data_IF_070464411499
#
_entry.id   IF_070464411499
#
_cell.length_a   1.000
_cell.length_b   1.000
_cell.length_c   1.000
_cell.angle_alpha   90.00
_cell.angle_beta   90.00
_cell.angle_gamma   90.00
#
_symmetry.space_group_name_H-M   'P 1'
#
loop_
_entity.id
_entity.type
_entity.pdbx_description
1 polymer ?
#
# COMPACT_ATOMS: atom_id res chain seq x y z
N UNK A 1 -2.26 11.61 -0.26
CA UNK A 1 -1.57 10.44 -0.98
C UNK A 1 -2.64 8.93 -0.78
N UNK A 2 -2.54 8.30 -1.69
CA UNK A 2 -2.88 7.13 -1.26
C UNK A 2 -1.78 5.78 -0.52
N UNK A 3 -2.47 5.29 0.18
CA UNK A 3 -1.58 3.89 0.68
C UNK A 3 -1.28 3.26 -0.64
N UNK A 4 0.16 2.59 -0.76
CA UNK A 4 0.62 2.14 -1.76
C UNK A 4 0.41 0.73 -1.37
N UNK A 5 -0.19 -0.47 -2.31
CA UNK A 5 -0.15 -1.26 -2.23
C UNK A 5 0.97 -2.20 -2.94
N UNK A 6 2.01 -2.87 -2.38
CA UNK A 6 3.26 -3.42 -3.37
C UNK A 6 2.30 -5.00 -3.50
N UNK A 7 2.75 -5.34 -4.68
CA UNK A 7 2.46 -6.27 -5.88
C UNK A 7 3.70 -6.99 -6.57
N UNK A 8 3.87 -8.32 -6.05
CA UNK A 8 4.48 -9.22 -7.00
C UNK A 8 3.52 -10.49 -7.43
N UNK A 9 3.98 -10.16 -8.76
CA UNK A 9 2.67 -10.66 -9.65
C UNK A 9 3.59 -11.88 -11.03
N UNK A 10 2.78 -12.95 -11.00
CA UNK A 10 3.42 -13.81 -11.89
C UNK A 10 2.30 -14.07 -12.75
N UNK A 11 2.05 -13.62 -14.40
CA UNK A 11 1.18 -14.04 -15.11
C UNK A 11 1.70 -15.11 -15.93
N UNK A 12 0.92 -16.51 -16.19
CA UNK A 12 1.13 -17.64 -16.47
C UNK A 12 0.03 -17.86 -17.66
N UNK A 13 0.73 -18.31 -19.28
CA UNK A 13 -0.21 -18.46 -20.16
C UNK A 13 0.08 -19.57 -20.80
N UNK A 14 -0.03 -19.61 -22.62
CA UNK A 14 0.25 -20.62 -23.67
C UNK A 14 1.73 -19.43 -23.87
N UNK A 15 2.34 -20.44 -25.00
CA UNK A 15 3.42 -19.18 -25.42
C UNK A 15 3.04 -17.74 -26.24
N UNK A 16 1.96 -18.41 -27.47
CA UNK A 16 1.38 -16.91 -27.74
C UNK A 16 0.65 -16.17 -27.31
N UNK A 17 0.26 -16.46 -26.26
CA UNK A 17 -0.16 -15.66 -24.86
C UNK A 17 0.78 -14.76 -24.49
N UNK A 18 2.12 -15.32 -23.78
CA UNK A 18 2.70 -14.89 -23.19
C UNK A 18 3.74 -13.87 -23.86
N UNK A 19 4.10 -14.17 -25.79
CA UNK A 19 4.79 -13.70 -26.16
C UNK A 19 3.67 -12.27 -26.79
N UNK A 20 2.53 -12.13 -26.74
CA UNK A 20 2.27 -11.04 -26.97
C UNK A 20 1.74 -10.06 -25.79
N UNK A 21 1.78 -10.58 -24.67
CA UNK A 21 1.90 -9.44 -23.18
C UNK A 21 3.56 -9.06 -23.04
N UNK A 22 4.58 -9.89 -23.88
CA UNK A 22 5.83 -9.30 -23.50
C UNK A 22 5.82 -8.46 -25.00
N UNK A 23 5.52 -8.49 -25.69
CA UNK A 23 5.20 -7.85 -27.01
C UNK A 23 4.65 -6.25 -26.42
N UNK A 24 3.81 -5.90 -25.82
CA UNK A 24 2.79 -4.89 -25.17
C UNK A 24 3.65 -4.52 -24.42
N UNK A 25 4.33 -4.84 -23.44
CA UNK A 25 4.97 -4.57 -22.16
C UNK A 25 6.23 -4.00 -22.83
N UNK A 26 7.44 -4.72 -23.95
CA UNK A 26 7.96 -3.77 -25.31
C UNK A 26 7.72 -2.66 -25.28
N UNK A 27 6.93 -2.50 -25.85
CA UNK A 27 6.23 -1.45 -26.49
C UNK A 27 5.95 -0.39 -25.77
N UNK A 28 5.33 -0.77 -24.44
CA UNK A 28 5.13 0.20 -23.30
C UNK A 28 5.68 0.78 -22.66
N UNK A 29 6.99 0.38 -22.49
CA UNK A 29 8.15 0.15 -21.26
C UNK A 29 7.74 -0.49 -20.32
N UNK A 30 6.68 -1.18 -20.22
CA UNK A 30 6.09 -1.40 -18.69
C UNK A 30 5.13 -0.58 -18.57
N UNK A 31 4.90 0.41 -18.69
CA UNK A 31 3.39 1.24 -18.63
C UNK A 31 1.79 1.02 -18.90
N UNK A 32 1.35 0.76 -17.96
CA UNK A 32 -0.28 0.55 -18.37
C UNK A 32 -0.76 -0.42 -18.43
N UNK A 33 0.15 -1.38 -17.82
CA UNK A 33 0.18 -2.90 -17.94
C UNK A 33 -1.49 -3.42 -18.06
N UNK A 34 -2.28 -2.62 -17.33
CA UNK A 34 -3.73 -3.27 -17.12
C UNK A 34 -4.19 -2.98 -18.65
N UNK A 35 -3.95 -2.37 -19.17
CA UNK A 35 -5.13 -1.99 -20.47
C UNK A 35 -4.17 -3.51 -21.77
N UNK A 36 -3.71 -3.82 -21.40
CA UNK A 36 -3.62 -5.33 -22.16
C UNK A 36 -4.60 -6.23 -21.91
N UNK A 37 -5.16 -6.19 -20.96
CA UNK A 37 -5.87 -7.07 -20.39
C UNK A 37 -7.18 -6.80 -20.19
N UNK A 38 -7.44 -5.52 -19.67
CA UNK A 38 -8.70 -4.86 -19.95
C UNK A 38 -8.81 -3.41 -19.45
N UNK A 39 -8.68 -2.41 -20.98
CA UNK A 39 -8.29 -0.99 -20.72
C UNK A 39 -9.73 -0.31 -20.63
N UNK A 40 -9.33 0.69 -19.72
CA UNK A 40 -10.64 1.82 -19.15
C UNK A 40 -11.36 2.19 -20.24
N UNK A 41 -12.79 2.42 -20.77
CA UNK A 41 -12.94 2.98 -22.02
C UNK A 41 -12.79 4.46 -21.98
N UNK A 42 -12.35 4.87 -23.51
CA UNK A 42 -11.68 6.17 -23.41
C UNK A 42 -12.89 7.47 -23.05
N UNK A 43 -13.99 6.89 -23.57
CA UNK A 43 -15.39 8.08 -23.00
C UNK A 43 -15.61 8.67 -21.58
N UNK A 44 -15.08 6.77 -20.43
CA UNK A 44 -15.07 7.29 -19.26
C UNK A 44 -13.85 7.93 -18.46
N UNK A 45 -13.03 8.28 -19.32
CA UNK A 45 -11.56 8.72 -19.01
C UNK A 45 -11.74 10.64 -19.61
N UNK A 46 -12.32 10.96 -20.29
CA UNK A 46 -13.03 12.00 -20.59
C UNK A 46 -13.66 12.95 -19.73
N UNK A 47 -14.07 12.01 -18.79
CA UNK A 47 -15.15 12.67 -17.68
C UNK A 47 -14.46 12.99 -16.74
N UNK A 48 -15.10 14.04 -15.93
CA UNK A 48 -14.37 14.26 -14.57
C UNK A 48 -15.19 12.71 -13.24
N UNK A 49 -14.09 12.62 -12.35
CA UNK A 49 -15.15 11.55 -11.47
C UNK A 49 -14.99 12.40 -10.14
N UNK A 50 -16.28 12.82 -9.25
CA UNK A 50 -17.52 11.37 -9.55
C UNK A 50 -17.93 12.75 -10.92
N UNK A 51 -18.73 11.89 -12.02
CA UNK A 51 -19.12 12.50 -13.04
C UNK A 51 -20.68 12.68 -12.97
N UNK A 52 -21.15 14.17 -12.47
CA UNK A 52 -22.08 14.59 -12.00
C UNK A 52 -23.11 15.10 -13.37
N UNK A 53 -22.19 15.49 -14.39
CA UNK A 53 -23.29 16.64 -15.62
C UNK A 53 -23.19 15.90 -16.89
N UNK A 54 -21.78 14.95 -17.10
CA UNK A 54 -21.95 14.74 -18.82
C UNK A 54 -22.08 13.38 -18.97
N UNK A 55 -23.56 13.23 -19.91
CA UNK A 55 -23.78 12.19 -20.35
C UNK A 55 -23.54 11.08 -19.22
N UNK A 56 -24.26 11.06 -18.32
CA UNK A 56 -24.34 10.18 -16.86
C UNK A 56 -25.17 8.83 -17.37
N UNK A 57 -26.45 9.09 -17.78
CA UNK A 57 -27.49 8.43 -18.24
C UNK A 57 -26.24 7.45 -19.29
N UNK A 58 -26.11 7.87 -20.48
CA UNK A 58 -25.81 7.43 -21.52
C UNK A 58 -24.70 6.23 -21.42
N UNK A 59 -23.59 6.86 -20.41
CA UNK A 59 -22.40 6.05 -20.18
C UNK A 59 -22.39 5.02 -19.01
N UNK A 60 -23.10 5.03 -17.99
CA UNK A 60 -24.07 4.14 -17.02
C UNK A 60 -24.40 2.85 -17.49
N UNK A 61 -25.83 3.03 -18.82
CA UNK A 61 -26.42 2.28 -19.65
C UNK A 61 -25.55 1.41 -20.51
N UNK A 62 -24.61 2.11 -20.62
CA UNK A 62 -23.24 1.87 -22.08
C UNK A 62 -22.29 0.75 -20.93
N UNK A 63 -21.50 1.09 -20.32
CA UNK A 63 -20.77 0.68 -19.39
C UNK A 63 -21.07 -0.03 -18.08
N UNK A 64 -22.10 0.48 -17.49
CA UNK A 64 -22.38 0.21 -15.81
C UNK A 64 -22.36 1.76 -15.07
N UNK A 65 -21.10 2.40 -15.32
CA UNK A 65 -20.55 3.00 -14.37
C UNK A 65 -20.70 4.98 -15.42
N UNK A 66 -20.41 6.27 -14.98
CA UNK A 66 -20.61 7.09 -15.50
C UNK A 66 -18.90 7.75 -15.39
N UNK A 67 -18.17 7.05 -15.22
CA UNK A 67 -17.16 7.86 -14.44
C UNK A 67 -15.99 6.49 -14.52
N UNK A 68 -14.81 7.08 -14.78
CA UNK A 68 -13.60 5.73 -15.01
C UNK A 68 -13.24 5.83 -13.45
N UNK A 69 -13.25 6.68 -12.11
CA UNK A 69 -12.75 6.06 -11.09
C UNK A 69 -13.60 4.65 -10.64
N UNK A 70 -15.34 4.56 -10.90
CA UNK A 70 -16.43 3.60 -10.17
C UNK A 70 -15.93 1.88 -11.16
N UNK A 71 -15.50 2.56 -12.83
CA UNK A 71 -15.50 1.67 -13.74
C UNK A 71 -14.07 0.93 -12.65
N UNK A 72 -12.83 1.91 -12.46
CA UNK A 72 -11.72 1.43 -12.44
C UNK A 72 -11.39 0.65 -11.06
N UNK A 73 -12.64 0.33 -9.94
CA UNK A 73 -12.38 0.11 -8.83
C UNK A 73 -13.48 -1.20 -8.90
N UNK A 74 -14.57 -1.27 -9.98
CA UNK A 74 -15.10 -2.46 -9.87
C UNK A 74 -14.71 -3.27 -10.98
N UNK A 75 -13.72 -2.94 -11.72
CA UNK A 75 -13.06 -3.73 -12.96
C UNK A 75 -11.52 -4.23 -12.81
N UNK A 76 -11.04 -3.34 -12.17
CA UNK A 76 -10.07 -3.45 -12.07
C UNK A 76 -9.24 -3.71 -10.07
N UNK A 77 -10.11 -3.35 -9.44
CA UNK A 77 -9.72 -3.74 -7.73
C UNK A 77 -9.46 -2.36 -7.32
N UNK A 78 -8.79 -1.33 -8.07
CA UNK A 78 -7.98 -0.89 -7.70
C UNK A 78 -7.99 0.85 -8.32
N UNK A 79 -7.70 2.22 -8.17
CA UNK A 79 -7.95 3.05 -8.64
C UNK A 79 -7.75 3.42 -9.96
N UNK A 80 -5.96 3.04 -10.06
CA UNK A 80 -5.23 3.61 -10.90
C UNK A 80 -4.58 2.56 -11.94
N UNK A 81 -4.63 2.88 -12.98
CA UNK A 81 -3.70 1.48 -13.90
C UNK A 81 -1.74 2.14 -13.50
N UNK A 82 -1.54 0.76 -13.59
CA UNK A 82 0.33 1.09 -13.29
C UNK A 82 1.05 0.57 -13.78
N UNK A 83 2.56 0.48 -13.79
CA UNK A 83 3.53 0.24 -15.17
C UNK A 83 4.17 -0.90 -14.09
N UNK A 84 4.41 -2.15 -14.55
CA UNK A 84 5.21 -3.38 -14.33
C UNK A 84 6.83 -2.92 -14.51
N UNK A 85 7.30 -2.98 -13.38
CA UNK A 85 8.34 -2.31 -13.19
C UNK A 85 9.29 -4.13 -12.98
N UNK A 86 10.93 -4.24 -13.27
CA UNK A 86 11.53 -5.10 -13.12
C UNK A 86 11.13 -6.78 -13.49
N UNK A 87 10.12 -6.20 -14.60
CA UNK A 87 9.80 -7.39 -15.28
C UNK A 87 10.64 -8.66 -16.29
N UNK A 88 10.58 -9.69 -15.70
CA UNK A 88 11.20 -10.46 -16.55
C UNK A 88 10.26 -12.06 -16.80
N UNK A 89 10.87 -12.70 -18.06
CA UNK A 89 10.13 -13.53 -18.59
C UNK A 89 11.16 -14.85 -18.59
N UNK A 90 10.19 -15.69 -18.39
CA UNK A 90 10.32 -17.49 -18.32
C UNK A 90 9.47 -18.24 -19.86
N UNK A 91 9.74 -19.17 -19.79
CA UNK A 91 9.28 -19.80 -21.56
C UNK A 91 7.94 -19.71 -21.43
N UNK A 92 6.78 -20.23 -19.85
CA UNK A 92 5.35 -19.76 -20.44
C UNK A 92 5.26 -18.65 -19.29
N UNK A 93 6.00 -17.72 -18.90
CA UNK A 93 5.50 -17.02 -17.72
C UNK A 93 5.91 -15.43 -17.72
N UNK A 94 5.32 -14.53 -17.63
CA UNK A 94 6.11 -13.14 -16.83
C UNK A 94 5.82 -12.74 -16.10
N UNK A 95 6.61 -12.61 -14.82
CA UNK A 95 6.94 -11.82 -13.45
C UNK A 95 7.55 -10.59 -13.04
N UNK A 96 6.63 -10.00 -12.78
CA UNK A 96 7.14 -8.55 -12.59
C UNK A 96 5.97 -7.83 -11.12
N UNK A 97 7.10 -6.45 -10.56
CA UNK A 97 6.38 -6.00 -9.42
C UNK A 97 5.88 -4.85 -10.05
N UNK A 98 4.71 -4.36 -9.09
CA UNK A 98 4.23 -3.07 -9.11
C UNK A 98 3.78 -2.60 -8.16
N UNK A 99 3.48 -1.32 -8.18
CA UNK A 99 2.41 -1.02 -6.94
C UNK A 99 1.11 -0.54 -7.20
N UNK A 100 0.10 -0.60 -6.62
CA UNK A 100 -0.94 0.11 -6.90
C UNK A 100 -1.83 0.51 -5.51
N UNK A 101 -2.92 1.58 -6.07
CA UNK A 101 -3.63 2.36 -4.93
C UNK A 101 -4.79 1.87 -4.37
N UNK A 102 -4.45 1.57 -2.75
CA UNK A 102 -5.23 1.23 -1.81
C UNK A 102 -5.60 -0.62 -1.78
N UNK A 103 -5.59 -0.92 -2.72
CA UNK A 103 -5.45 -2.49 -2.86
C UNK A 103 -4.79 -3.68 -3.97
N UNK A 104 -4.80 -4.53 -3.64
CA UNK A 104 -4.23 -5.00 -4.61
C UNK A 104 -5.36 -5.42 -6.06
N UNK A 105 -4.54 -5.34 -7.43
CA UNK A 105 -6.14 -5.41 -8.72
C UNK A 105 -6.95 -6.89 -8.92
N UNK A 106 -7.09 -7.29 -7.75
CA UNK A 106 -7.55 -8.82 -7.67
C UNK A 106 -8.79 -8.91 -8.78
N UNK A 107 -9.79 -7.88 -8.78
CA UNK A 107 -11.06 -7.79 -10.07
C UNK A 107 -10.49 -8.35 -11.41
N UNK A 108 -9.02 -7.57 -11.73
CA UNK A 108 -8.51 -7.13 -12.56
C UNK A 108 -7.76 -8.98 -12.79
N UNK A 109 -7.19 -9.56 -11.98
CA UNK A 109 -6.77 -11.09 -12.07
C UNK A 109 -7.93 -12.14 -12.13
N UNK A 110 -9.38 -11.93 -11.88
CA UNK A 110 -10.61 -12.50 -12.30
C UNK A 110 -10.99 -12.38 -13.80
N UNK A 111 -10.59 -11.32 -14.27
CA UNK A 111 -10.91 -11.01 -15.63
C UNK A 111 -9.57 -11.85 -16.59
N UNK A 112 -8.33 -11.70 -16.01
CA UNK A 112 -7.19 -12.27 -16.73
C UNK A 112 -7.48 -13.72 -16.64
N UNK A 113 -7.63 -14.13 -15.85
CA UNK A 113 -8.15 -15.73 -15.14
C UNK A 113 -9.13 -16.42 -16.28
N UNK A 114 -10.07 -15.35 -16.12
CA UNK A 114 -11.24 -15.50 -17.22
C UNK A 114 -11.12 -15.97 -18.51
N UNK A 115 -9.98 -15.15 -19.25
CA UNK A 115 -8.99 -15.42 -20.56
C UNK A 115 -8.44 -16.48 -20.80
N UNK A 116 -8.39 -17.66 -20.06
CA UNK A 116 -7.01 -18.43 -20.28
C UNK A 116 -5.67 -18.20 -19.99
N UNK A 117 -5.54 -17.28 -18.62
CA UNK A 117 -4.12 -16.90 -18.16
C UNK A 117 -4.41 -17.32 -16.73
N UNK A 118 -3.20 -18.08 -16.28
CA UNK A 118 -2.66 -18.13 -15.07
C UNK A 118 -2.28 -16.98 -14.33
N UNK A 119 -2.93 -16.92 -12.85
CA UNK A 119 -2.43 -15.38 -12.11
C UNK A 119 -1.69 -16.37 -10.87
N UNK A 120 -0.80 -15.98 -10.70
CA UNK A 120 -0.31 -15.87 -9.15
C UNK A 120 0.06 -14.46 -8.37
N UNK A 121 -0.53 -13.91 -7.59
CA UNK A 121 -0.26 -12.16 -6.93
C UNK A 121 -0.01 -12.35 -5.54
N UNK A 122 0.86 -12.21 -5.21
CA UNK A 122 1.02 -11.69 -3.86
C UNK A 122 1.20 -10.15 -3.92
N UNK A 123 0.84 -9.72 -2.34
CA UNK A 123 0.32 -8.04 -2.39
C UNK A 123 0.47 -7.68 -0.52
N UNK A 124 0.83 -6.61 -0.71
CA UNK A 124 1.24 -5.94 0.71
C UNK A 124 0.98 -4.64 0.98
N UNK A 125 0.02 -4.57 1.80
CA UNK A 125 0.43 -2.80 2.30
C UNK A 125 -0.35 -2.56 3.53
N UNK A 126 1.62 -2.13 3.56
CA UNK A 126 2.05 -1.76 5.30
C UNK A 126 1.40 -0.70 6.18
N UNK A 127 0.49 0.45 5.72
CA UNK A 127 -0.32 1.08 6.24
C UNK A 127 -1.54 0.91 6.70
N UNK A 128 -2.18 -0.16 6.38
CA UNK A 128 -3.31 -0.58 6.74
C UNK A 128 -3.06 -2.17 7.51
N UNK A 129 -1.85 -2.62 7.33
CA UNK A 129 -1.08 -4.03 8.01
C UNK A 129 -2.20 -5.06 7.17
N UNK A 130 -2.41 -5.29 6.18
CA UNK A 130 -2.36 -6.20 5.20
C UNK A 130 -1.64 -6.75 4.00
N UNK A 131 -1.98 -8.58 3.73
CA UNK A 131 -1.04 -9.32 3.27
C UNK A 131 -1.85 -10.11 2.29
N UNK A 132 -1.49 -10.69 1.65
CA UNK A 132 -2.36 -11.63 0.83
C UNK A 132 -1.76 -11.89 -0.44
N UNK A 133 -2.31 -13.58 -1.12
CA UNK A 133 -1.90 -13.95 -2.14
C UNK A 133 -3.60 -14.34 -2.90
N UNK A 134 -3.53 -14.05 -4.49
CA UNK A 134 -4.29 -14.10 -5.13
C UNK A 134 -3.31 -15.40 -6.22
N UNK A 135 -4.21 -16.62 -5.78
CA UNK A 135 -3.58 -18.28 -6.91
C UNK A 135 -5.18 -18.54 -7.42
N UNK A 136 -4.99 -19.40 -8.27
CA UNK A 136 -6.04 -20.67 -9.01
C UNK A 136 -7.63 -19.77 -9.08
N UNK A 137 -7.66 -18.20 -8.97
CA UNK A 137 -9.13 -17.44 -9.13
C UNK A 137 -9.49 -17.36 -7.89
N UNK A 138 -8.68 -17.49 -6.66
CA UNK A 138 -9.29 -17.48 -5.27
C UNK A 138 -7.93 -16.37 -4.60
N UNK A 139 -8.69 -15.15 -3.92
CA UNK A 139 -8.02 -14.15 -2.72
C UNK A 139 -7.76 -14.77 -1.29
N UNK A 140 -6.93 -15.03 -1.07
CA UNK A 140 -6.61 -15.52 0.35
C UNK A 140 -5.79 -13.62 1.21
N UNK A 141 -6.73 -13.35 1.72
CA UNK A 141 -6.36 -11.74 2.57
C UNK A 141 -6.33 -11.70 4.16
N UNK A 142 -5.52 -11.42 4.57
CA UNK A 142 -4.84 -11.78 5.94
C UNK A 142 -4.73 -10.57 6.47
N UNK A 143 -4.80 -9.82 7.96
CA UNK A 143 -4.63 -8.63 8.34
C UNK A 143 -3.81 -9.01 9.39
N UNK A 144 -2.36 -8.41 9.82
CA UNK A 144 -1.42 -8.11 10.88
C UNK A 144 -1.09 -7.01 11.61
N UNK A 145 -1.16 -6.94 12.84
CA UNK A 145 -0.62 -5.85 13.39
C UNK A 145 0.79 -5.89 14.03
N UNK A 146 1.26 -6.95 13.96
CA UNK A 146 2.62 -7.31 15.27
C UNK A 146 3.07 -8.47 14.57
N UNK A 147 4.32 -8.82 14.77
CA UNK A 147 5.01 -10.15 14.20
C UNK A 147 4.26 -11.80 14.86
N UNK A 148 3.85 -11.39 15.77
CA UNK A 148 2.69 -12.18 16.49
C UNK A 148 1.63 -13.07 16.10
N UNK A 149 1.60 -12.18 15.25
CA UNK A 149 -0.24 -11.89 14.31
C UNK A 149 0.16 -13.00 12.69
N UNK A 150 1.21 -12.87 12.95
CA UNK A 150 1.61 -13.50 11.36
C UNK A 150 2.16 -15.12 11.57
N UNK A 151 1.73 -15.70 12.67
CA UNK A 151 1.81 -17.25 12.15
C UNK A 151 0.03 -17.78 12.72
N UNK A 152 -0.63 -16.80 12.37
CA UNK A 152 -1.99 -17.48 11.43
C UNK A 152 -1.70 -17.39 9.74
N UNK A 153 -0.89 -17.04 9.14
CA UNK A 153 -0.89 -16.74 8.01
C UNK A 153 0.18 -17.57 7.53
N UNK A 154 0.08 -18.10 6.19
CA UNK A 154 0.32 -18.97 5.49
C UNK A 154 2.16 -18.44 5.43
N UNK A 155 3.35 -19.52 5.54
CA UNK A 155 4.35 -18.91 5.76
C UNK A 155 5.13 -18.46 4.08
N UNK A 156 4.51 -19.30 3.41
CA UNK A 156 4.62 -18.40 1.65
C UNK A 156 4.44 -17.12 1.42
N UNK A 157 3.55 -16.61 1.58
CA UNK A 157 3.06 -15.41 2.11
C UNK A 157 3.99 -14.23 2.73
N UNK A 158 4.12 -14.69 4.07
CA UNK A 158 5.26 -13.85 5.35
C UNK A 158 6.33 -13.74 4.20
N UNK A 159 7.17 -15.12 4.00
CA UNK A 159 8.37 -15.32 3.13
C UNK A 159 8.44 -14.40 2.06
N UNK A 160 7.54 -14.05 1.35
CA UNK A 160 7.62 -13.50 -0.28
C UNK A 160 7.79 -12.03 0.10
N UNK A 161 7.50 -11.61 1.66
CA UNK A 161 7.59 -9.98 1.96
C UNK A 161 8.95 -10.09 2.73
N UNK A 162 9.56 -11.17 3.49
CA UNK A 162 10.24 -11.04 4.47
C UNK A 162 9.84 -10.20 5.49
N UNK A 163 8.40 -10.35 5.80
CA UNK A 163 7.64 -9.97 6.91
C UNK A 163 8.03 -10.15 7.72
N UNK A 164 8.30 -10.66 8.54
CA UNK A 164 8.64 -11.30 9.69
C UNK A 164 9.90 -10.47 10.43
N UNK A 165 10.85 -10.91 9.54
CA UNK A 165 12.30 -10.10 9.85
C UNK A 165 11.61 -8.60 10.07
N UNK A 166 11.24 -8.13 8.93
CA UNK A 166 10.86 -6.70 8.71
C UNK A 166 9.67 -6.13 9.97
N UNK A 167 9.05 -7.13 10.59
CA UNK A 167 8.57 -6.08 11.90
C UNK A 167 8.93 -6.72 13.28
N UNK A 168 9.47 -7.78 13.07
CA UNK A 168 10.38 -7.63 14.41
C UNK A 168 11.78 -6.77 14.87
N UNK A 169 12.34 -6.52 13.90
CA UNK A 169 13.20 -5.12 13.51
C UNK A 169 12.76 -4.20 14.00
N UNK A 170 11.48 -3.86 13.15
CA UNK A 170 10.76 -2.66 13.38
C UNK A 170 9.76 -2.61 15.13
N UNK A 171 9.93 -3.69 15.68
CA UNK A 171 9.54 -3.87 16.78
C UNK A 171 10.13 -3.56 17.66
N UNK A 172 11.33 -4.14 17.44
CA UNK A 172 12.70 -3.53 18.57
C UNK A 172 13.32 -2.34 18.46
N UNK A 173 13.08 -1.83 17.66
CA UNK A 173 13.51 -0.18 17.19
C UNK A 173 12.44 0.85 18.08
N UNK A 174 11.54 0.17 17.70
CA UNK A 174 10.23 1.19 18.73
C UNK A 174 10.33 1.16 20.08
N UNK A 175 10.98 -0.24 20.74
CA UNK A 175 10.95 -0.76 21.77
C UNK A 175 12.26 0.30 22.87
N UNK A 176 12.89 0.31 21.41
CA UNK A 176 14.30 0.62 22.18
C UNK A 176 13.44 2.36 22.40
N UNK A 177 13.01 2.97 21.40
CA UNK A 177 12.52 4.26 21.41
C UNK A 177 12.01 4.87 22.68
N UNK A 178 10.98 3.72 22.93
CA UNK A 178 10.10 3.79 24.62
C UNK A 178 10.59 4.02 25.69
N UNK A 179 11.52 3.23 25.44
CA UNK A 179 12.70 3.10 26.74
C UNK A 179 13.69 4.38 27.30
N UNK A 180 14.06 4.97 25.81
CA UNK A 180 14.70 6.25 25.84
C UNK A 180 13.80 7.34 26.18
N UNK A 181 12.59 7.19 25.91
CA UNK A 181 11.55 8.65 26.03
C UNK A 181 11.06 8.25 27.70
N UNK A 182 10.79 7.34 27.99
CA UNK A 182 11.17 6.77 29.59
C UNK A 182 11.76 7.52 30.30
N UNK A 183 13.10 6.90 29.87
CA UNK A 183 14.38 7.46 30.67
C UNK A 183 14.08 8.85 30.83
N UNK A 184 13.95 9.79 29.60
CA UNK A 184 14.12 11.31 29.25
C UNK A 184 13.05 11.92 30.57
N UNK A 185 11.92 11.52 31.03
CA UNK A 185 10.58 12.03 31.65
C UNK A 185 11.34 11.59 32.99
N UNK A 186 11.86 10.51 33.72
CA UNK A 186 12.26 10.18 35.03
C UNK A 186 13.16 11.33 35.09
N UNK A 187 13.85 11.73 34.24
CA UNK A 187 15.07 12.81 35.06
C UNK A 187 15.00 13.93 34.41
N UNK A 188 13.70 14.30 33.98
CA UNK A 188 13.42 15.74 33.93
C UNK A 188 12.24 15.45 35.27
N UNK A 189 11.77 14.72 35.97
CA UNK A 189 10.83 15.46 37.25
C UNK A 189 11.95 15.35 38.18
N UNK A 190 13.27 14.23 38.43
CA UNK A 190 13.88 14.10 38.96
C UNK A 190 14.92 15.54 39.62
N UNK A 191 14.84 16.23 38.67
CA UNK A 191 15.91 17.84 38.03
C UNK A 191 14.53 18.93 38.50
N UNK A 192 13.57 18.93 38.38
CA UNK A 192 12.31 19.77 38.91
C UNK A 192 12.10 19.70 40.36
N UNK A 193 12.14 18.55 41.19
CA UNK A 193 12.27 18.01 42.58
C UNK A 193 13.07 18.78 43.20
N UNK A 194 13.99 18.91 42.68
CA UNK A 194 14.85 19.45 43.37
C UNK A 194 15.17 21.40 43.67
N UNK A 195 14.84 21.84 43.06
CA UNK A 195 14.78 23.03 42.52
C UNK A 195 14.25 24.10 43.55
N UNK A 196 14.06 23.83 44.98
CA UNK A 196 13.00 24.51 46.18
C UNK A 196 13.52 24.41 46.98
N UNK A 197 15.08 24.99 47.17
CA UNK A 197 15.54 25.11 48.12
C UNK A 197 15.61 27.06 48.49
N UNK A 198 15.02 27.28 49.42
CA UNK A 198 14.97 29.11 49.35
C UNK A 198 15.92 29.81 49.58
N UNK A 199 15.89 30.82 48.49
CA UNK A 199 16.95 32.22 49.29
C UNK A 199 15.90 32.68 49.85
N UNK A 200 16.18 32.94 50.87
CA UNK A 200 15.71 33.81 52.16
C UNK A 200 16.51 34.99 51.84
N UNK A 201 16.05 36.40 51.04
CA UNK A 201 16.42 37.50 50.71
C UNK A 201 15.70 38.21 52.01
N UNK A 202 16.89 38.71 52.77
CA UNK A 202 16.97 39.10 53.75
C UNK A 202 16.33 41.09 53.78
N UNK A 203 15.23 41.64 53.57
CA UNK A 203 14.83 42.95 53.56
C UNK A 203 16.04 44.22 54.13
N UNK A 204 16.78 44.36 53.46
CA UNK A 204 17.21 45.69 54.24
C UNK A 204 16.39 46.72 54.32
N UNK A 205 16.18 47.39 55.95
CA UNK A 205 15.20 48.36 55.72
C UNK A 205 16.27 49.74 55.83
N UNK A 206 16.15 50.62 54.77
CA UNK A 206 17.01 52.00 54.47
C UNK A 206 16.03 53.47 54.49
N UNK A 207 15.22 52.98 55.59
CA UNK A 207 15.04 54.44 56.37
C UNK A 207 16.31 55.34 56.93
N UNK A 208 16.45 56.50 56.49
CA UNK A 208 16.79 57.85 57.47
C UNK A 208 18.67 58.31 56.47
N UNK A 209 17.92 59.45 55.85
CA UNK A 209 18.32 60.73 56.59
C UNK A 209 18.46 61.69 54.99
N UNK A 210 17.39 62.93 55.19
CA UNK A 210 17.80 63.83 55.62
C UNK A 210 19.36 64.75 54.83
N UNK A 211 19.41 65.80 54.09
CA UNK A 211 19.26 67.27 54.03
C UNK A 211 18.60 67.83 52.85
#
# INVERSE_FOLDING_TARGET
MPNWCNNSTTISGNKEQIDKFEAFLNEKNGKEWFNFFLPCPEELTEVDSPNETKNVQALTEKYGHADWYSWSVENWGTKWNTDAQDWSRDENSISFWFDSAWAPPTALYDKITAQGYDVEGYYLEEGMGFVGKYSEGSDEYYEYTDSESLNDIPEDIVDNWNLRENLEEWEAENAEEEDEEEWSEERMDVVGSNGNDGLHYDEVDEDKKND
#
